data_IF_758177365321
#
_entry.id   IF_758177365321
#
_cell.length_a   1.000
_cell.length_b   1.000
_cell.length_c   1.000
_cell.angle_alpha   90.00
_cell.angle_beta   90.00
_cell.angle_gamma   90.00
#
_symmetry.space_group_name_H-M   'P 1'
#
loop_
_entity.id
_entity.type
_entity.pdbx_description
1 polymer ?
#
# COMPACT_ATOMS: atom_id res chain seq x y z
N UNK A 1 -2.99 -4.83 -11.17
CA UNK A 1 -2.08 -3.26 -10.25
C UNK A 1 -0.83 -4.25 -9.99
N UNK A 2 0.56 -4.03 -10.44
CA UNK A 2 1.23 -5.02 -9.43
C UNK A 2 1.43 -5.27 -7.92
N UNK A 3 2.04 -5.87 -7.40
CA UNK A 3 1.95 -6.21 -6.13
C UNK A 3 3.62 -6.43 -5.41
N UNK A 4 3.52 -6.02 -4.55
CA UNK A 4 5.17 -6.58 -3.65
C UNK A 4 5.11 -7.82 -3.37
N UNK A 5 6.81 -8.27 -3.10
CA UNK A 5 6.65 -9.87 -3.01
C UNK A 5 5.93 -9.98 -1.36
N UNK A 6 6.24 -9.31 -0.76
CA UNK A 6 5.40 -9.41 0.88
C UNK A 6 3.65 -9.58 0.70
N UNK A 7 3.45 -9.07 -0.18
CA UNK A 7 1.92 -8.87 -0.44
C UNK A 7 1.57 -10.54 -0.88
N UNK A 8 2.26 -10.77 -2.25
CA UNK A 8 2.18 -11.51 -3.12
C UNK A 8 2.41 -13.08 -1.93
N UNK A 9 3.30 -13.17 -0.75
CA UNK A 9 3.57 -13.84 0.05
C UNK A 9 2.15 -13.67 1.14
N UNK A 10 1.90 -12.94 1.40
CA UNK A 10 0.77 -12.98 2.28
C UNK A 10 -0.60 -13.17 1.73
N UNK A 11 -1.22 -12.88 0.52
CA UNK A 11 -2.12 -13.72 -0.38
C UNK A 11 -1.91 -14.89 -0.66
N UNK A 12 -0.70 -15.29 -0.62
CA UNK A 12 -0.88 -17.08 -0.95
C UNK A 12 -0.76 -17.94 0.45
N UNK A 13 -0.46 -17.00 1.25
CA UNK A 13 -0.48 -18.13 2.80
C UNK A 13 -2.10 -18.17 2.82
N UNK A 14 -2.76 -17.10 2.62
CA UNK A 14 -4.19 -16.97 2.69
C UNK A 14 -5.01 -18.00 2.86
N UNK A 15 -5.74 -18.74 3.87
CA UNK A 15 -6.85 -19.70 3.60
C UNK A 15 -8.04 -19.96 2.38
N UNK A 16 -7.59 -20.37 1.20
CA UNK A 16 -8.76 -20.45 0.46
C UNK A 16 -10.16 -21.74 0.80
N UNK A 17 -11.06 -20.65 1.51
CA UNK A 17 -12.30 -20.99 1.48
C UNK A 17 -13.44 -21.13 0.65
N UNK A 18 -12.77 -20.59 -0.41
CA UNK A 18 -13.98 -20.67 -0.99
C UNK A 18 -13.37 -19.62 -2.79
N UNK A 19 -14.16 -19.62 -3.71
CA UNK A 19 -13.26 -18.99 -5.10
C UNK A 19 -13.85 -18.17 -5.24
N UNK A 20 -14.57 -17.35 -4.97
CA UNK A 20 -14.94 -15.90 -5.43
C UNK A 20 -14.31 -14.95 -4.28
N UNK A 21 -13.98 -14.91 -3.25
CA UNK A 21 -13.32 -13.61 -2.73
C UNK A 21 -11.94 -14.52 -1.76
N UNK A 22 -11.15 -13.55 -2.33
CA UNK A 22 -9.67 -13.42 -1.89
C UNK A 22 -10.12 -13.58 0.06
N UNK A 23 -10.30 -12.12 0.34
CA UNK A 23 -10.84 -11.94 1.89
C UNK A 23 -12.18 -12.82 2.30
N UNK A 24 -12.54 -13.96 2.69
CA UNK A 24 -13.91 -14.29 3.13
C UNK A 24 -13.43 -15.11 4.67
N UNK A 25 -14.27 -15.45 5.57
CA UNK A 25 -14.10 -16.44 6.50
C UNK A 25 -14.98 -17.41 6.58
N UNK A 26 -16.25 -17.23 5.43
CA UNK A 26 -17.62 -17.99 5.09
C UNK A 26 -17.38 -18.91 3.59
N UNK A 27 -16.67 -18.19 2.91
CA UNK A 27 -16.75 -18.37 1.27
C UNK A 27 -17.72 -17.77 0.34
N UNK A 28 -18.52 -17.34 1.03
CA UNK A 28 -19.77 -16.56 0.46
C UNK A 28 -19.79 -15.29 0.30
N UNK A 29 -19.22 -14.25 0.81
CA UNK A 29 -19.54 -13.42 1.40
C UNK A 29 -18.02 -12.47 1.32
N UNK A 30 -17.68 -11.59 1.05
CA UNK A 30 -16.33 -10.76 1.74
C UNK A 30 -16.16 -10.45 3.15
N UNK A 31 -15.06 -10.13 3.48
CA UNK A 31 -14.79 -9.90 4.59
C UNK A 31 -15.58 -8.39 5.60
N UNK A 32 -16.28 -8.66 6.39
CA UNK A 32 -16.88 -7.28 7.22
C UNK A 32 -16.23 -7.00 8.57
N UNK A 33 -16.77 -5.81 9.28
CA UNK A 33 -16.78 -5.99 10.52
C UNK A 33 -14.72 -4.64 10.96
N UNK A 34 -14.80 -4.30 9.76
CA UNK A 34 -13.50 -3.62 9.66
C UNK A 34 -13.52 -2.38 10.95
N UNK A 35 -14.67 -2.40 11.62
CA UNK A 35 -14.39 -1.17 12.69
C UNK A 35 -13.95 -2.13 13.99
N UNK A 36 -14.32 -3.69 14.30
CA UNK A 36 -14.36 -4.30 15.45
C UNK A 36 -12.53 -4.63 15.05
N UNK A 37 -12.22 -4.83 13.77
CA UNK A 37 -10.98 -5.06 13.73
C UNK A 37 -9.94 -3.87 14.08
N UNK A 38 -10.10 -2.84 13.41
CA UNK A 38 -9.60 -1.19 14.17
C UNK A 38 -9.81 -1.36 15.75
N UNK A 39 -10.78 -1.70 16.60
CA UNK A 39 -10.53 -1.44 17.71
C UNK A 39 -9.85 -2.76 18.21
N UNK A 40 -9.31 -3.73 17.89
CA UNK A 40 -8.86 -4.68 18.28
C UNK A 40 -7.29 -4.11 17.97
N UNK A 41 -6.95 -3.98 16.89
CA UNK A 41 -5.28 -3.02 16.50
C UNK A 41 -5.14 -1.98 17.31
N UNK A 42 -6.14 -1.14 17.53
CA UNK A 42 -5.96 0.39 18.52
C UNK A 42 -5.71 0.36 20.09
N UNK A 43 -6.41 -1.24 20.23
CA UNK A 43 -6.27 -2.14 21.92
C UNK A 43 -4.68 -2.48 22.01
N UNK A 44 -4.26 -3.45 20.78
CA UNK A 44 -3.04 -4.60 21.00
C UNK A 44 -1.87 -3.38 20.68
N UNK A 45 -1.88 -1.95 19.72
CA UNK A 45 -1.07 -1.35 19.20
C UNK A 45 -1.07 -0.04 20.31
N UNK A 46 -1.79 -0.21 21.45
CA UNK A 46 -2.21 1.42 22.26
C UNK A 46 -2.13 2.65 21.33
N UNK A 47 -2.86 2.54 20.27
CA UNK A 47 -3.10 3.68 19.52
C UNK A 47 -4.21 3.91 19.09
N UNK A 48 -4.53 5.33 19.13
CA UNK A 48 -6.25 5.95 18.70
C UNK A 48 -6.16 6.85 17.86
N UNK A 49 -7.01 7.49 17.21
CA UNK A 49 -7.28 8.65 16.83
C UNK A 49 -6.78 8.37 15.16
N UNK A 50 -6.22 7.19 14.47
CA UNK A 50 -6.50 7.18 13.38
C UNK A 50 -7.40 6.37 12.67
N UNK A 51 -7.29 6.48 11.22
CA UNK A 51 -8.60 6.12 10.48
C UNK A 51 -7.83 5.11 9.47
N UNK A 52 -8.75 4.16 8.91
CA UNK A 52 -8.27 3.49 7.63
C UNK A 52 -7.72 4.27 6.36
N UNK A 53 -8.16 5.28 6.01
CA UNK A 53 -8.03 6.13 5.45
C UNK A 53 -6.36 6.88 5.40
N UNK A 54 -5.98 6.77 6.86
CA UNK A 54 -4.85 7.62 7.23
C UNK A 54 -3.49 6.20 6.76
N UNK A 55 -4.09 5.46 6.90
CA UNK A 55 -2.74 4.34 5.77
C UNK A 55 -2.56 4.76 4.64
N UNK A 56 -3.55 5.52 3.81
CA UNK A 56 -3.16 5.37 2.40
C UNK A 56 -2.52 7.14 2.51
N UNK A 57 -2.75 7.95 3.47
CA UNK A 57 -2.40 9.08 3.42
C UNK A 57 -0.87 8.99 3.75
N UNK A 58 -0.29 8.02 4.77
CA UNK A 58 1.17 7.82 5.18
C UNK A 58 1.84 7.32 3.93
N UNK A 59 1.24 6.17 3.11
CA UNK A 59 2.10 5.73 2.19
C UNK A 59 2.16 6.96 0.93
N UNK A 60 1.44 7.95 0.62
CA UNK A 60 1.61 9.04 0.11
C UNK A 60 2.04 9.90 0.15
N UNK A 61 2.36 9.91 1.67
CA UNK A 61 3.22 11.07 2.38
C UNK A 61 4.97 10.37 2.42
N UNK A 62 5.29 9.32 2.47
CA UNK A 62 6.34 8.83 2.54
C UNK A 62 6.72 8.13 1.30
N UNK A 63 5.92 7.54 -0.09
CA UNK A 63 6.29 7.01 -1.21
C UNK A 63 7.11 8.56 -1.74
N UNK A 64 6.54 10.24 -1.36
CA UNK A 64 6.58 11.44 -1.99
C UNK A 64 8.16 12.15 -0.87
N UNK A 65 8.20 11.31 0.16
CA UNK A 65 9.34 12.27 0.94
C UNK A 65 10.26 11.32 1.16
N UNK A 66 10.06 10.13 1.22
CA UNK A 66 11.76 9.04 1.20
C UNK A 66 11.96 8.35 0.11
N UNK A 67 10.83 8.02 -0.58
CA UNK A 67 10.75 6.85 -1.55
C UNK A 67 11.23 7.70 -3.01
N UNK A 68 10.94 9.02 -3.37
CA UNK A 68 10.95 10.23 -4.43
C UNK A 68 10.17 9.75 -5.22
N UNK A 69 9.12 8.95 -5.00
CA UNK A 69 8.08 8.54 -5.74
C UNK A 69 7.67 9.90 -6.59
N UNK A 70 7.41 9.93 -8.05
CA UNK A 70 6.80 10.81 -8.90
C UNK A 70 5.32 10.98 -8.69
N UNK A 71 4.86 12.36 -8.42
CA UNK A 71 3.15 12.29 -7.87
C UNK A 71 2.66 11.48 -8.68
N UNK A 72 2.31 11.33 -9.58
CA UNK A 72 1.85 10.59 -10.84
C UNK A 72 2.06 9.13 -10.74
N UNK A 73 2.43 8.56 -9.99
CA UNK A 73 2.72 7.28 -9.69
C UNK A 73 2.24 6.99 -8.76
N UNK A 74 2.04 7.80 -7.61
CA UNK A 74 1.30 7.86 -6.25
C UNK A 74 -0.07 7.78 -6.62
N UNK A 75 -0.43 9.17 -7.10
CA UNK A 75 -1.69 9.21 -7.86
C UNK A 75 -2.51 7.87 -8.27
N UNK A 76 -1.61 7.34 -9.32
CA UNK A 76 -2.00 5.94 -10.09
C UNK A 76 -2.14 4.53 -9.65
N UNK A 77 -1.17 4.84 -8.36
CA UNK A 77 -1.14 3.75 -7.23
C UNK A 77 -2.51 3.69 -6.53
N UNK A 78 -2.91 4.70 -6.11
CA UNK A 78 -4.08 5.14 -4.99
C UNK A 78 -5.47 5.64 -6.11
N UNK A 79 -4.86 5.26 -7.55
CA UNK A 79 -6.48 5.25 -8.48
C UNK A 79 -6.87 6.78 -7.71
N UNK A 80 -5.92 7.74 -7.71
CA UNK A 80 -6.69 8.99 -6.95
C UNK A 80 -7.41 9.68 -8.84
N UNK A 81 -8.23 9.69 -9.05
CA UNK A 81 -8.70 10.75 -9.99
C UNK A 81 -8.83 12.06 -9.86
N UNK A 82 -7.60 12.82 -9.41
CA UNK A 82 -7.05 14.32 -9.08
C UNK A 82 -7.94 15.22 -9.78
N UNK A 83 -8.22 15.90 -9.63
CA UNK A 83 -8.80 17.62 -10.81
C UNK A 83 -7.75 17.77 -11.38
N UNK A 84 -6.66 17.99 -11.28
CA UNK A 84 -5.61 18.17 -11.94
C UNK A 84 -5.23 16.88 -13.42
N UNK A 85 -5.48 16.21 -13.39
CA UNK A 85 -5.85 15.03 -14.44
C UNK A 85 -7.03 15.01 -15.00
N UNK A 86 -8.14 16.32 -14.69
CA UNK A 86 -9.80 16.42 -15.08
C UNK A 86 -9.23 17.28 -16.20
N UNK A 87 -8.20 18.40 -16.46
CA UNK A 87 -8.16 18.83 -17.58
C UNK A 87 -7.44 18.50 -19.13
N UNK A 88 -7.90 19.14 -19.69
CA UNK A 88 -6.82 18.24 -21.48
C UNK A 88 -5.69 17.68 -21.21
N UNK A 89 -4.52 17.73 -19.76
CA UNK A 89 -3.52 16.92 -19.75
C UNK A 89 -4.29 15.07 -19.08
N UNK A 90 -5.44 15.16 -18.44
CA UNK A 90 -5.86 14.19 -18.18
C UNK A 90 -6.60 12.82 -19.29
N UNK A 91 -6.63 13.69 -20.86
CA UNK A 91 -7.03 12.75 -21.63
C UNK A 91 -5.78 12.81 -22.63
N UNK A 92 -4.79 13.16 -22.43
CA UNK A 92 -3.67 12.85 -23.09
C UNK A 92 -2.44 11.96 -22.23
N UNK A 93 -2.64 11.66 -20.89
CA UNK A 93 -1.43 11.08 -20.10
C UNK A 93 -1.96 9.60 -19.87
N UNK A 94 -2.02 8.60 -20.76
CA UNK A 94 -2.53 7.87 -20.71
C UNK A 94 -1.74 6.05 -20.52
N UNK A 95 -0.57 7.00 -19.52
CA UNK A 95 0.74 6.29 -19.63
C UNK A 95 -0.09 4.90 -17.83
N UNK A 96 0.59 3.91 -18.45
CA UNK A 96 -0.04 3.02 -16.90
C UNK A 96 1.13 3.02 -15.94
N UNK A 97 2.30 3.53 -15.92
CA UNK A 97 3.37 3.38 -15.07
C UNK A 97 3.55 2.01 -14.33
N UNK A 98 3.63 1.07 -14.98
CA UNK A 98 3.65 -0.41 -14.64
C UNK A 98 5.15 -0.69 -13.93
N UNK A 99 6.54 -0.31 -14.30
CA UNK A 99 7.17 -0.38 -13.94
C UNK A 99 8.26 0.55 -12.81
N UNK A 100 6.75 1.89 -12.67
CA UNK A 100 7.33 2.61 -11.82
C UNK A 100 6.40 2.38 -10.17
N UNK A 101 5.26 1.48 -10.50
CA UNK A 101 4.59 1.48 -9.56
C UNK A 101 5.00 0.18 -8.95
N UNK A 102 5.53 -0.97 -9.95
CA UNK A 102 6.28 -1.97 -9.29
C UNK A 102 7.51 -1.62 -8.26
N UNK A 103 7.88 -0.58 -8.51
CA UNK A 103 9.56 -0.08 -7.90
C UNK A 103 9.18 0.16 -6.56
N UNK A 104 8.09 1.55 -7.16
CA UNK A 104 7.55 2.16 -5.89
C UNK A 104 6.85 1.15 -4.58
N UNK A 105 5.87 0.28 -5.22
CA UNK A 105 5.13 -0.82 -4.11
C UNK A 105 5.92 -1.68 -3.64
N UNK A 106 7.34 -2.41 -4.42
CA UNK A 106 8.48 -2.82 -3.67
C UNK A 106 9.51 -1.84 -2.85
N UNK A 107 9.44 -0.95 -3.17
CA UNK A 107 10.60 0.30 -2.06
C UNK A 107 9.70 0.38 -0.78
N UNK A 108 8.28 0.63 -0.67
CA UNK A 108 7.83 1.12 0.50
C UNK A 108 7.59 -0.69 1.48
N UNK A 109 7.19 -1.99 0.34
CA UNK A 109 7.42 -3.04 1.00
C UNK A 109 8.22 -3.25 2.37
N UNK A 110 9.49 -3.23 1.64
CA UNK A 110 10.86 -3.58 2.09
C UNK A 110 11.47 -2.15 3.27
N UNK A 111 10.10 -1.14 2.99
CA UNK A 111 10.28 0.14 3.88
C UNK A 111 10.12 -0.51 5.57
N UNK A 112 8.63 -1.08 5.27
CA UNK A 112 7.66 -1.54 6.03
C UNK A 112 8.49 -2.85 7.10
N UNK A 113 8.97 -3.70 6.05
CA UNK A 113 10.10 -4.85 7.16
C UNK A 113 10.78 -4.07 7.73
N UNK A 114 11.78 -3.11 7.46
CA UNK A 114 12.92 -3.07 8.15
C UNK A 114 12.11 -2.14 9.65
N UNK A 115 11.43 -1.32 9.12
CA UNK A 115 10.65 -1.06 10.45
C UNK A 115 9.98 -1.70 11.77
N UNK A 116 9.13 -2.68 10.97
CA UNK A 116 9.04 -4.25 11.99
C UNK A 116 9.77 -4.78 12.15
N UNK A 117 10.79 -5.02 11.93
CA UNK A 117 11.74 -5.58 12.44
C UNK A 117 12.46 -7.04 12.03
N UNK A 118 11.67 -6.72 10.82
CA UNK A 118 11.53 -8.27 9.98
C UNK A 118 12.23 -8.66 8.85
N UNK A 119 13.43 -7.67 8.44
CA UNK A 119 14.47 -7.59 7.34
C UNK A 119 15.49 -7.13 8.23
N UNK A 120 16.76 -8.17 7.93
CA UNK A 120 17.96 -7.90 8.14
C UNK A 120 18.38 -6.90 7.27
N UNK A 121 19.16 -5.54 7.28
CA UNK A 121 19.57 -4.71 7.29
C UNK A 121 20.33 -4.73 6.25
N UNK A 122 20.62 -5.15 4.73
CA UNK A 122 20.93 -5.36 4.00
C UNK A 122 21.23 -4.99 3.03
N UNK A 123 19.93 -4.01 2.61
CA UNK A 123 19.95 -3.10 1.20
C UNK A 123 19.43 -1.73 1.62
N UNK A 124 19.38 -1.00 3.02
CA UNK A 124 18.91 0.28 2.90
C UNK A 124 20.07 1.03 2.66
N UNK A 125 19.82 1.60 1.03
CA UNK A 125 20.46 2.48 0.87
C UNK A 125 20.63 4.10 1.30
N UNK A 126 21.56 4.54 1.98
CA UNK A 126 21.38 5.24 3.09
C UNK A 126 21.46 6.91 2.59
N UNK A 127 20.46 7.31 2.21
CA UNK A 127 20.05 8.71 1.63
C UNK A 127 20.41 9.68 2.18
N UNK A 128 21.15 9.34 3.65
CA UNK A 128 21.11 10.45 4.43
C UNK A 128 23.41 10.77 4.62
N UNK A 129 23.97 11.22 3.42
CA UNK A 129 24.57 12.37 3.34
C UNK A 129 24.92 13.23 2.21
N UNK A 130 23.84 14.47 2.39
CA UNK A 130 24.92 15.38 2.00
C UNK A 130 23.73 17.05 2.37
#
# INVERSE_FOLDING_TARGET
MPLSNQVDEILMALPRIGDEFAFTTTGVRPVSGFSKAKSQIDAAAEVAGWRWHDLRRTFATYAAEQLEVQQAVTEAILNHKSGSTAGVSGVYNRARYTRQKTEALQAWANFLDHISGEAEIDNVVNLVSK
#
